data_IF_537952151120
#
_entry.id   IF_537952151120
#
_cell.length_a   1.000
_cell.length_b   1.000
_cell.length_c   1.000
_cell.angle_alpha   90.00
_cell.angle_beta   90.00
_cell.angle_gamma   90.00
#
_symmetry.space_group_name_H-M   'P 1'
#
loop_
_entity.id
_entity.type
_entity.pdbx_description
1 polymer ?
#
# COMPACT_ATOMS: atom_id res chain seq x y z
N UNK A 1 -5.14 0.33 0.57
CA UNK A 1 -4.17 -0.09 0.93
C UNK A 1 -3.50 0.21 2.46
N UNK A 2 -4.14 -0.15 3.30
CA UNK A 2 -4.19 0.41 4.73
C UNK A 2 -3.17 0.06 5.66
N UNK A 3 -2.73 -1.43 4.78
CA UNK A 3 -1.92 -2.86 5.55
C UNK A 3 -2.58 -2.75 7.02
N UNK A 4 -1.34 -2.86 8.01
CA UNK A 4 -1.37 -2.81 9.58
C UNK A 4 -2.41 -1.59 10.09
N UNK A 5 -2.71 -0.75 9.00
CA UNK A 5 -3.91 0.76 9.78
C UNK A 5 -2.95 1.28 10.63
N UNK A 6 -1.52 1.34 10.42
CA UNK A 6 -0.96 2.56 10.64
C UNK A 6 -1.41 4.22 11.00
N UNK A 7 -1.39 4.23 9.36
CA UNK A 7 -2.37 5.64 9.30
C UNK A 7 -3.29 6.06 9.56
N UNK A 8 -4.16 4.35 9.51
CA UNK A 8 -5.86 5.03 9.91
C UNK A 8 -5.97 4.82 11.22
N UNK A 9 -5.43 4.46 11.97
CA UNK A 9 -5.16 4.62 13.81
C UNK A 9 -5.07 6.28 13.89
N UNK A 10 -4.10 6.56 13.09
CA UNK A 10 -3.60 8.06 13.34
C UNK A 10 -4.55 8.92 12.85
N UNK A 11 -5.15 8.75 12.05
CA UNK A 11 -6.46 9.64 11.47
C UNK A 11 -7.66 9.20 12.34
N UNK A 12 -7.89 8.15 12.85
CA UNK A 12 -8.76 8.42 13.75
C UNK A 12 -8.90 8.25 14.79
N UNK A 13 -7.26 8.73 15.22
CA UNK A 13 -7.35 9.54 16.85
C UNK A 13 -7.63 11.26 16.70
N UNK A 14 -7.34 11.66 15.68
CA UNK A 14 -7.31 12.96 14.88
C UNK A 14 -8.64 13.19 14.72
N UNK A 15 -9.81 11.99 15.21
CA UNK A 15 -11.13 12.62 15.06
C UNK A 15 -12.13 12.30 14.14
N UNK A 16 -11.44 11.89 12.84
CA UNK A 16 -11.89 10.99 11.77
C UNK A 16 -12.92 9.63 11.84
N UNK A 17 -13.48 9.30 11.31
CA UNK A 17 -14.29 8.17 10.83
C UNK A 17 -13.69 7.67 9.82
N UNK A 18 -13.19 6.81 10.35
CA UNK A 18 -12.12 5.66 9.15
C UNK A 18 -12.57 4.65 8.58
N UNK A 19 -11.83 4.07 7.42
CA UNK A 19 -12.15 2.94 6.98
C UNK A 19 -10.82 2.53 6.19
N UNK A 20 -9.82 1.31 6.71
CA UNK A 20 -8.77 1.10 6.36
C UNK A 20 -9.57 -0.50 5.24
N UNK A 21 -8.88 -0.76 4.06
CA UNK A 21 -8.80 -1.46 3.04
C UNK A 21 -7.52 -1.89 2.78
N UNK A 22 -7.24 -3.19 2.80
CA UNK A 22 -6.21 -3.56 2.06
C UNK A 22 -6.49 -5.45 1.61
N UNK A 23 -5.80 -5.61 0.40
CA UNK A 23 -5.91 -6.92 -0.59
C UNK A 23 -5.12 -7.88 0.91
N UNK A 24 -4.13 -8.14 1.73
CA UNK A 24 -3.51 -8.42 2.29
C UNK A 24 -4.23 -8.99 3.78
N UNK A 25 -4.81 -10.49 3.52
CA UNK A 25 -5.87 -10.81 5.26
C UNK A 25 -4.87 -10.49 6.21
N UNK A 26 -3.57 -10.68 6.07
CA UNK A 26 -2.99 -11.16 7.68
C UNK A 26 -2.64 -9.54 7.75
N UNK A 27 -2.66 -9.00 7.19
CA UNK A 27 -2.80 -6.95 7.24
C UNK A 27 -3.39 -6.76 8.54
N UNK A 28 -4.49 -6.95 7.57
CA UNK A 28 -5.81 -6.56 7.99
C UNK A 28 -6.61 -7.28 9.34
N UNK A 29 -6.04 -8.75 9.74
CA UNK A 29 -6.63 -9.20 10.84
C UNK A 29 -5.65 -8.61 12.13
N UNK A 30 -4.38 -8.47 11.75
CA UNK A 30 -3.84 -7.29 12.53
C UNK A 30 -4.13 -6.35 12.85
N UNK A 31 -4.46 -5.36 11.58
CA UNK A 31 -5.24 -3.89 11.91
C UNK A 31 -6.30 -4.21 12.66
N UNK A 32 -7.51 -5.10 12.60
CA UNK A 32 -8.42 -5.61 13.21
C UNK A 32 -8.67 -5.55 14.79
N UNK A 33 -7.14 -5.45 15.16
CA UNK A 33 -7.17 -5.64 16.27
C UNK A 33 -7.34 -4.66 17.73
N UNK A 34 -7.38 -3.30 16.47
CA UNK A 34 -7.49 -1.62 17.38
C UNK A 34 -8.21 -1.13 16.27
N UNK A 35 -9.54 -1.69 15.90
CA UNK A 35 -11.00 -1.71 15.68
C UNK A 35 -11.63 -0.90 17.08
N UNK A 36 -12.38 0.17 16.59
CA UNK A 36 -13.52 1.10 17.55
C UNK A 36 -14.63 0.92 16.17
N UNK A 37 -15.78 1.86 17.31
CA UNK A 37 -16.99 2.50 16.69
C UNK A 37 -16.80 3.02 14.82
N UNK A 38 -15.71 4.16 15.24
CA UNK A 38 -15.32 4.47 14.00
C UNK A 38 -14.09 4.69 13.66
N UNK A 39 -13.49 3.46 13.35
CA UNK A 39 -12.23 2.69 12.94
C UNK A 39 -12.23 1.26 12.33
N UNK A 40 -12.86 1.07 11.11
CA UNK A 40 -13.30 -0.53 10.64
C UNK A 40 -12.13 -0.44 9.56
N UNK A 41 -12.33 -1.97 9.69
CA UNK A 41 -10.78 -2.71 8.28
C UNK A 41 -11.74 -3.54 7.77
N UNK A 42 -11.61 -3.82 6.80
CA UNK A 42 -11.49 -4.54 5.04
C UNK A 42 -10.70 -5.54 4.53
N UNK A 43 -10.82 -6.96 4.45
CA UNK A 43 -9.97 -7.31 3.41
C UNK A 43 -10.61 -6.81 2.16
N UNK A 44 -10.13 -6.28 1.06
CA UNK A 44 -10.85 -5.90 -0.14
C UNK A 44 -9.89 -5.34 -0.86
N UNK A 45 -9.56 -5.64 -2.58
CA UNK A 45 -8.54 -5.25 -3.80
C UNK A 45 -9.75 -3.78 -3.84
N UNK A 46 -8.47 -2.94 -4.07
CA UNK A 46 -9.03 -1.34 -4.48
C UNK A 46 -9.44 -1.76 -5.91
N UNK A 47 -9.05 -2.73 -6.98
CA UNK A 47 -9.41 -2.33 -8.07
C UNK A 47 -11.50 -2.87 -7.83
N UNK A 48 -11.20 -2.97 -7.28
CA UNK A 48 -12.98 -3.82 -6.61
C UNK A 48 -13.95 -2.77 -6.16
N UNK A 49 -14.92 -2.75 -6.83
CA UNK A 49 -16.13 -1.56 -5.92
C UNK A 49 -16.30 -1.89 -4.52
N UNK A 50 -16.03 -0.33 -3.71
CA UNK A 50 -16.49 -0.82 -2.14
C UNK A 50 -17.81 0.39 -2.31
N UNK A 51 -18.15 1.31 -1.72
CA UNK A 51 -18.79 2.28 -1.55
C UNK A 51 -18.46 3.14 -2.55
N UNK A 52 -19.63 3.73 -2.19
CA UNK A 52 -20.22 4.82 -3.29
C UNK A 52 -20.48 5.99 -3.13
N UNK A 53 -19.83 6.98 -3.43
CA UNK A 53 -20.53 8.77 -2.78
C UNK A 53 -20.14 8.51 -1.51
N UNK A 54 -19.23 8.05 -1.04
CA UNK A 54 -19.30 7.66 0.73
C UNK A 54 -18.39 8.85 1.32
N UNK A 55 -16.97 8.34 0.93
CA UNK A 55 -15.84 9.39 1.55
C UNK A 55 -15.48 10.72 1.15
N UNK A 56 -15.48 11.71 2.25
CA UNK A 56 -14.62 13.00 1.69
C UNK A 56 -13.00 13.03 1.41
N UNK A 57 -12.77 11.96 1.73
CA UNK A 57 -11.01 11.88 1.51
C UNK A 57 -10.75 10.44 1.01
N UNK A 58 -10.16 9.86 0.44
CA UNK A 58 -9.50 8.90 0.15
C UNK A 58 -7.87 9.31 0.30
N UNK A 59 -7.39 8.34 0.49
CA UNK A 59 -5.58 8.00 0.67
C UNK A 59 -5.00 6.53 0.03
N UNK A 60 -4.06 6.72 -0.57
CA UNK A 60 -2.92 5.90 -0.78
C UNK A 60 -1.64 6.08 -0.85
N UNK A 61 -0.89 6.16 0.27
CA UNK A 61 0.19 6.16 0.54
C UNK A 61 1.30 5.06 0.32
N UNK A 62 2.64 5.36 0.54
CA UNK A 62 4.07 4.41 0.13
C UNK A 62 3.77 3.81 -1.26
N UNK A 63 3.23 4.37 -2.42
CA UNK A 63 3.61 3.78 -3.64
C UNK A 63 2.37 2.65 -3.36
N UNK A 64 1.40 2.28 -2.51
CA UNK A 64 0.67 1.13 -2.78
C UNK A 64 -0.54 1.13 -4.12
N UNK A 65 -0.51 1.89 -4.61
CA UNK A 65 -1.21 2.20 -5.97
C UNK A 65 0.75 2.00 -6.65
N UNK A 66 0.00 1.42 -7.99
CA UNK A 66 1.08 1.06 -8.78
C UNK A 66 1.62 -0.40 -9.20
N UNK A 67 1.46 -1.39 -8.48
CA UNK A 67 2.20 -2.86 -8.09
C UNK A 67 0.96 -3.61 -9.46
N UNK A 68 -0.25 -2.68 -10.53
CA UNK A 68 -0.54 -3.96 -10.73
C UNK A 68 -0.33 -4.03 -12.50
N UNK A 69 -0.58 -5.05 -13.22
CA UNK A 69 0.46 -5.60 -14.35
C UNK A 69 0.07 -5.00 -15.24
N UNK A 70 -1.44 -4.56 -15.50
CA UNK A 70 -1.75 -4.04 -17.10
C UNK A 70 -2.63 -2.47 -16.21
N UNK A 71 -2.21 -1.34 -17.39
CA UNK A 71 -3.09 -0.16 -17.45
C UNK A 71 -4.84 -0.28 -17.34
N UNK A 72 -5.32 -1.56 -17.62
CA UNK A 72 -6.53 -1.45 -16.97
C UNK A 72 -6.82 -1.77 -15.71
N UNK A 73 -5.87 -2.26 -14.99
CA UNK A 73 -6.38 -2.64 -13.68
C UNK A 73 -5.42 -1.44 -12.82
N UNK A 74 -4.27 -0.67 -13.39
CA UNK A 74 -4.71 1.03 -12.65
C UNK A 74 -6.03 1.13 -13.06
N UNK A 75 -6.34 1.52 -13.70
CA UNK A 75 -7.92 2.39 -14.24
C UNK A 75 -9.12 1.56 -13.63
N UNK A 76 -9.10 0.81 -13.24
CA UNK A 76 -10.10 0.04 -12.80
C UNK A 76 -9.75 0.60 -10.74
N UNK A 77 -8.80 0.46 -10.23
CA UNK A 77 -8.69 1.16 -8.58
C UNK A 77 -8.17 2.78 -8.98
N UNK A 78 -8.08 3.40 -10.16
CA UNK A 78 -8.59 4.93 -10.12
C UNK A 78 -10.15 4.90 -10.09
N UNK A 79 -10.74 4.40 -10.26
CA UNK A 79 -12.06 4.16 -11.39
C UNK A 79 -12.95 4.12 -9.99
N UNK A 80 -12.77 3.32 -9.04
CA UNK A 80 -13.10 2.79 -7.71
C UNK A 80 -12.98 3.63 -7.00
N UNK A 81 -11.86 4.47 -6.49
CA UNK A 81 -11.35 5.38 -5.63
C UNK A 81 -12.25 6.71 -6.08
N UNK A 82 -11.98 6.72 -7.10
CA UNK A 82 -13.00 8.22 -7.56
C UNK A 82 -14.45 7.86 -7.30
N UNK A 83 -14.96 6.76 -7.75
CA UNK A 83 -16.45 6.60 -7.51
C UNK A 83 -16.36 6.06 -5.74
N UNK A 84 -15.80 5.97 -4.91
CA UNK A 84 -15.89 5.53 -3.34
C UNK A 84 -15.87 7.24 -2.92
N UNK A 85 -15.86 8.38 -3.45
CA UNK A 85 -15.82 9.72 -3.03
C UNK A 85 -17.14 10.95 -3.32
N UNK A 86 -17.09 11.48 -2.80
CA UNK A 86 -18.35 12.40 -2.65
C UNK A 86 -18.21 13.25 -3.39
N UNK A 87 -18.94 13.75 -3.93
CA UNK A 87 -18.92 15.67 -5.24
C UNK A 87 -17.40 15.92 -4.23
N UNK A 88 -16.43 16.61 -4.50
CA UNK A 88 -15.98 17.40 -4.36
C UNK A 88 -14.99 16.81 -2.95
N UNK A 89 -14.71 15.71 -3.13
CA UNK A 89 -14.11 14.86 -2.22
C UNK A 89 -12.66 14.76 -2.39
N UNK A 90 -11.45 14.53 -1.87
CA UNK A 90 -10.42 14.04 -2.34
C UNK A 90 -9.41 13.48 -2.40
N UNK A 91 -8.88 12.69 -3.25
CA UNK A 91 -7.98 11.77 -3.48
C UNK A 91 -6.39 12.28 -3.31
N UNK A 92 -5.67 11.95 -2.14
CA UNK A 92 -4.22 12.07 -1.67
C UNK A 92 -3.59 10.80 -1.98
N UNK A 93 -2.89 11.02 -2.86
CA UNK A 93 -1.56 10.06 -3.34
C UNK A 93 -0.35 10.34 -2.75
N UNK A 94 0.36 9.45 -2.37
CA UNK A 94 1.76 9.70 -2.04
C UNK A 94 2.42 8.68 -3.62
N UNK A 95 3.04 8.58 -4.45
CA UNK A 95 3.57 8.16 -5.17
C UNK A 95 5.24 8.81 -5.43
N UNK A 96 5.88 8.02 -6.16
CA UNK A 96 7.16 8.21 -6.37
C UNK A 96 7.68 9.32 -7.51
N UNK A 97 8.22 10.07 -7.41
CA UNK A 97 9.32 10.79 -8.55
C UNK A 97 10.11 10.39 -9.78
N UNK A 98 9.18 9.90 -10.66
CA UNK A 98 9.80 9.00 -11.64
C UNK A 98 11.23 9.80 -12.32
N UNK A 99 11.41 11.09 -11.87
CA UNK A 99 12.70 11.82 -12.71
C UNK A 99 13.78 11.62 -11.54
N UNK A 100 13.81 11.70 -10.50
CA UNK A 100 14.57 11.94 -9.49
C UNK A 100 15.01 10.07 -8.72
N UNK A 101 13.79 9.53 -8.78
CA UNK A 101 14.21 8.27 -8.37
C UNK A 101 15.57 7.37 -8.86
N UNK A 102 15.41 6.80 -10.38
CA UNK A 102 16.33 6.39 -10.85
C UNK A 102 17.76 6.71 -10.89
N UNK A 103 18.23 8.05 -10.87
CA UNK A 103 18.82 9.14 -10.41
C UNK A 103 19.13 8.31 -8.73
N UNK A 104 18.94 8.09 -8.23
CA UNK A 104 19.41 8.06 -6.88
C UNK A 104 19.15 6.85 -5.99
N UNK A 105 19.09 5.80 -7.09
CA UNK A 105 18.29 4.35 -6.54
C UNK A 105 19.67 4.06 -6.00
N UNK A 106 19.27 3.24 -4.95
CA UNK A 106 20.70 2.49 -4.48
C UNK A 106 20.15 0.72 -4.77
N UNK A 107 20.91 0.83 -5.76
CA UNK A 107 20.96 -0.87 -6.22
C UNK A 107 20.81 -2.06 -5.62
N UNK A 108 21.78 -1.82 -4.50
CA UNK A 108 21.33 -3.04 -3.61
C UNK A 108 21.57 -2.51 -2.40
N UNK A 109 20.79 -3.40 -1.45
CA UNK A 109 21.27 -2.93 0.14
C UNK A 109 20.33 -4.11 0.79
N UNK A 110 21.35 -4.80 1.58
CA UNK A 110 20.95 -5.25 2.74
C UNK A 110 20.98 -5.03 4.36
N UNK A 111 19.61 -5.44 4.51
CA UNK A 111 19.42 -4.89 6.44
C UNK A 111 19.31 -6.43 6.91
N UNK A 112 19.90 -6.45 8.10
CA UNK A 112 19.62 -7.39 8.98
C UNK A 112 18.18 -6.57 10.14
N UNK A 113 17.61 -7.56 10.49
CA UNK A 113 16.62 -6.67 11.41
C UNK A 113 16.08 -8.55 11.88
N UNK A 114 16.17 -8.15 13.46
CA UNK A 114 15.97 -9.67 14.40
C UNK A 114 16.13 -11.10 13.72
N UNK A 115 17.94 -11.20 13.54
CA UNK A 115 17.71 -12.59 12.57
C UNK A 115 17.28 -12.64 11.24
N UNK A 116 17.34 -11.75 10.67
CA UNK A 116 16.68 -11.98 9.37
C UNK A 116 17.33 -10.87 8.59
N UNK A 117 18.13 -11.56 7.26
CA UNK A 117 18.10 -10.98 6.41
C UNK A 117 17.03 -10.57 5.21
N UNK A 118 17.86 -9.37 4.56
CA UNK A 118 16.52 -8.58 3.61
C UNK A 118 17.69 -8.42 2.22
N UNK A 119 17.76 -9.13 1.56
CA UNK A 119 19.00 -8.33 0.77
C UNK A 119 17.56 -7.82 -0.73
N UNK A 120 17.91 -6.93 -1.03
CA UNK A 120 17.09 -6.05 -1.62
C UNK A 120 17.58 -5.65 -2.66
N UNK A 121 17.66 -5.83 -3.82
CA UNK A 121 17.84 -5.54 -5.31
C UNK A 121 17.11 -4.57 -6.24
N UNK A 122 17.19 -3.85 -6.18
CA UNK A 122 16.61 -2.39 -7.12
C UNK A 122 17.00 -1.86 -8.99
N UNK A 123 16.19 -1.98 -9.49
CA UNK A 123 16.21 -1.49 -10.78
C UNK A 123 15.02 -0.42 -11.60
N UNK A 124 15.45 0.03 -12.77
CA UNK A 124 14.88 0.35 -13.36
C UNK A 124 14.68 -0.23 -14.86
N UNK A 125 13.52 0.71 -15.71
CA UNK A 125 13.84 0.79 -17.04
C UNK A 125 12.83 1.66 -17.55
N UNK A 126 12.53 2.15 -18.91
CA UNK A 126 11.47 3.35 -19.20
C UNK A 126 10.22 3.24 -18.64
N UNK A 127 9.93 2.00 -18.49
CA UNK A 127 8.58 1.95 -17.65
C UNK A 127 7.73 1.79 -16.10
N UNK A 128 8.80 1.07 -15.70
CA UNK A 128 8.72 0.75 -14.50
C UNK A 128 10.09 0.39 -13.47
N UNK A 129 9.89 0.73 -12.15
CA UNK A 129 10.40 0.29 -11.05
C UNK A 129 10.03 -1.20 -10.50
N UNK A 130 11.51 -1.55 -10.56
CA UNK A 130 11.73 -2.99 -10.04
C UNK A 130 12.04 -3.06 -8.63
N UNK A 131 11.65 -4.13 -7.48
CA UNK A 131 12.61 -4.16 -6.26
C UNK A 131 11.97 -5.63 -6.16
N UNK A 132 13.26 -6.48 -5.69
CA UNK A 132 13.64 -7.71 -5.28
C UNK A 132 13.70 -7.70 -3.72
N UNK A 133 12.93 -8.66 -3.18
CA UNK A 133 13.72 -8.63 -1.84
C UNK A 133 14.04 -10.10 -1.38
N UNK A 134 15.14 -11.03 -1.30
CA UNK A 134 14.97 -11.67 -1.02
C UNK A 134 15.87 -11.92 0.35
N UNK A 135 15.01 -12.73 1.15
CA UNK A 135 14.70 -12.98 2.73
C UNK A 135 15.62 -14.85 3.11
N UNK A 136 16.66 -14.45 3.51
CA UNK A 136 17.12 -15.59 4.82
C UNK A 136 17.19 -15.26 5.78
N UNK A 137 17.08 -16.31 7.23
CA UNK A 137 17.00 -16.49 8.27
C UNK A 137 18.46 -16.73 8.92
N UNK A 138 19.30 -16.94 10.00
CA UNK A 138 20.33 -17.62 10.31
C UNK A 138 19.78 -19.16 10.89
N UNK A 139 20.46 -19.57 9.88
CA UNK A 139 19.85 -21.04 9.53
C UNK A 139 18.96 -21.75 8.40
N UNK A 140 18.42 -20.36 7.99
CA UNK A 140 17.89 -21.01 6.28
C UNK A 140 17.76 -20.58 5.35
N UNK A 141 17.81 -20.67 3.51
CA UNK A 141 17.69 -19.62 2.59
C UNK A 141 16.42 -19.95 2.34
N UNK A 142 15.65 -18.93 2.30
CA UNK A 142 14.22 -19.01 1.46
C UNK A 142 14.50 -18.27 0.46
N UNK A 143 13.93 -18.64 -1.07
CA UNK A 143 14.07 -17.35 -2.33
C UNK A 143 12.71 -17.20 -2.54
N UNK A 144 12.56 -16.39 -2.52
CA UNK A 144 11.14 -15.27 -2.68
C UNK A 144 11.33 -14.69 -3.99
N UNK A 145 10.24 -15.20 -4.86
CA UNK A 145 10.31 -14.90 -6.19
C UNK A 145 9.13 -13.30 -6.21
#
# INVERSE_FOLDING_TARGET
ACGKGRYSKVLFEHGFDVTGIDIAADAIAEAKQQEEDRLQFYVHDMRQPFWINYFDIAFNFFTSFGYFRTKREHDAALRTISQSLLPQGTFVIDYLNVAHAPTHLVAKEQKHIDGTYFNIDRWADEYYFYKQIAVSTDGTHFDVA
#
